data_IF_791027255948
#
_entry.id   IF_791027255948
#
_cell.length_a   1.000
_cell.length_b   1.000
_cell.length_c   1.000
_cell.angle_alpha   90.00
_cell.angle_beta   90.00
_cell.angle_gamma   90.00
#
_symmetry.space_group_name_H-M   'P 1'
#
loop_
_entity.id
_entity.type
_entity.pdbx_description
1 polymer ?
#
# COMPACT_ATOMS: atom_id res chain seq x y z
N UNK A 1 -42.94 -15.61 -36.05
CA UNK A 1 -42.07 -15.45 -37.88
C UNK A 1 -41.17 -14.63 -37.17
N UNK A 2 -39.68 -15.03 -36.79
CA UNK A 2 -38.44 -14.29 -36.38
C UNK A 2 -38.17 -13.53 -37.70
N UNK A 3 -37.40 -11.88 -37.07
CA UNK A 3 -36.26 -11.44 -37.32
C UNK A 3 -35.44 -11.38 -36.38
N UNK A 4 -34.56 -11.69 -37.17
CA UNK A 4 -33.03 -11.23 -36.11
C UNK A 4 -32.37 -10.25 -36.67
N UNK A 5 -32.38 -8.71 -35.98
CA UNK A 5 -31.12 -8.53 -36.23
C UNK A 5 -30.17 -8.32 -35.53
N UNK A 6 -28.59 -8.54 -36.26
CA UNK A 6 -27.40 -9.14 -35.64
C UNK A 6 -26.91 -8.00 -34.54
N UNK A 7 -26.55 -7.63 -33.51
CA UNK A 7 -25.70 -7.69 -32.62
C UNK A 7 -23.94 -7.57 -32.92
N UNK A 8 -23.73 -7.42 -33.47
CA UNK A 8 -22.23 -6.95 -34.16
C UNK A 8 -21.11 -6.40 -32.61
N UNK A 9 -20.33 -6.95 -32.21
CA UNK A 9 -19.69 -6.70 -30.94
C UNK A 9 -18.26 -6.11 -31.44
N UNK A 10 -18.45 -4.49 -30.98
CA UNK A 10 -17.25 -3.80 -31.43
C UNK A 10 -16.11 -4.23 -30.37
N UNK A 11 -15.45 -4.90 -30.44
CA UNK A 11 -14.28 -5.69 -30.17
C UNK A 11 -12.87 -6.07 -31.24
N UNK A 12 -12.68 -4.37 -31.75
CA UNK A 12 -11.18 -4.49 -32.91
C UNK A 12 -11.18 -3.01 -33.43
N UNK A 13 -10.64 -2.22 -31.79
CA UNK A 13 -9.67 -1.44 -32.19
C UNK A 13 -8.31 -1.40 -31.50
N UNK A 14 -7.66 -2.35 -31.33
CA UNK A 14 -6.07 -2.27 -30.22
C UNK A 14 -5.45 -1.57 -31.18
N UNK A 15 -4.80 -0.76 -31.24
CA UNK A 15 -3.25 -0.45 -32.11
C UNK A 15 -2.65 -1.24 -31.73
N UNK A 16 -1.94 -1.80 -32.61
CA UNK A 16 -0.70 -2.90 -33.02
C UNK A 16 0.31 -2.06 -32.83
N UNK A 17 1.20 -1.96 -31.60
CA UNK A 17 2.68 -1.86 -31.77
C UNK A 17 3.43 -2.74 -31.98
N UNK A 18 4.30 -2.63 -33.08
CA UNK A 18 5.15 -3.75 -33.75
C UNK A 18 6.71 -3.56 -32.86
N UNK A 19 7.31 -4.56 -32.30
CA UNK A 19 8.33 -4.25 -31.90
C UNK A 19 9.68 -4.18 -32.37
N UNK A 20 10.08 -2.89 -32.09
CA UNK A 20 11.56 -2.79 -32.91
C UNK A 20 12.73 -3.22 -32.60
N UNK A 21 13.25 -3.53 -33.28
CA UNK A 21 14.44 -3.89 -33.50
C UNK A 21 15.82 -3.41 -32.58
N UNK A 22 16.53 -4.13 -32.09
CA UNK A 22 17.61 -3.53 -31.12
C UNK A 22 18.75 -3.40 -32.27
N UNK A 23 19.20 -2.35 -32.21
CA UNK A 23 19.88 -1.48 -32.91
C UNK A 23 21.65 -1.13 -31.41
N UNK A 24 22.15 -1.51 -31.61
CA UNK A 24 23.76 -1.04 -31.03
C UNK A 24 23.74 0.62 -31.28
N UNK A 25 24.76 0.86 -30.13
CA UNK A 25 25.50 1.73 -29.79
C UNK A 25 25.30 3.62 -30.30
N UNK A 26 24.56 4.09 -29.15
CA UNK A 26 24.29 5.57 -29.43
C UNK A 26 24.47 6.29 -28.12
N UNK A 27 24.98 6.86 -27.33
CA UNK A 27 25.21 7.85 -26.26
C UNK A 27 23.97 8.19 -25.80
N UNK A 28 23.35 7.94 -24.32
CA UNK A 28 22.10 8.32 -24.25
C UNK A 28 21.42 10.02 -23.91
N UNK A 29 22.73 10.96 -24.28
CA UNK A 29 22.50 11.88 -24.23
C UNK A 29 22.18 12.82 -25.60
N UNK A 30 21.88 11.66 -26.82
CA UNK A 30 21.64 12.08 -27.92
C UNK A 30 20.17 11.50 -28.69
N UNK A 31 19.97 10.56 -28.06
CA UNK A 31 18.38 10.07 -28.15
C UNK A 31 17.19 10.85 -28.14
N UNK A 32 17.43 11.97 -27.86
CA UNK A 32 16.36 13.49 -28.45
C UNK A 32 16.79 13.32 -30.01
N UNK A 33 16.20 12.69 -30.44
CA UNK A 33 16.79 12.89 -32.06
C UNK A 33 15.63 11.95 -32.62
N UNK A 34 14.47 12.90 -33.31
CA UNK A 34 14.61 13.70 -34.80
C UNK A 34 13.55 12.97 -35.78
N UNK A 35 13.33 12.52 -35.68
CA UNK A 35 12.29 11.68 -36.61
C UNK A 35 10.52 11.43 -36.15
N UNK A 36 10.11 12.20 -35.06
CA UNK A 36 8.80 11.98 -35.24
C UNK A 36 8.06 13.06 -35.68
N UNK A 37 6.65 13.01 -36.41
CA UNK A 37 5.50 13.64 -36.82
C UNK A 37 5.46 14.96 -35.68
N UNK A 38 5.74 15.88 -35.32
CA UNK A 38 6.09 16.79 -34.85
C UNK A 38 4.00 16.88 -33.80
N UNK A 39 3.61 16.32 -34.89
CA UNK A 39 2.14 16.40 -34.05
C UNK A 39 1.46 14.55 -33.57
N UNK A 40 2.55 14.01 -32.78
CA UNK A 40 1.90 13.41 -31.91
C UNK A 40 1.25 13.44 -30.89
N UNK A 41 0.33 12.73 -30.73
CA UNK A 41 -1.10 12.52 -29.92
C UNK A 41 -1.31 13.83 -29.10
N UNK A 42 -1.88 14.82 -28.84
CA UNK A 42 -2.22 15.73 -27.61
C UNK A 42 -3.15 14.91 -26.60
N UNK A 43 -2.64 14.85 -25.66
CA UNK A 43 -3.25 14.53 -24.34
C UNK A 43 -3.61 15.77 -23.38
N UNK A 44 -4.54 15.78 -22.29
CA UNK A 44 -5.39 16.23 -21.47
C UNK A 44 -4.45 15.52 -20.06
N UNK A 45 -3.87 15.95 -19.70
CA UNK A 45 -2.91 15.61 -18.50
C UNK A 45 -3.27 16.52 -16.79
N UNK A 46 -3.88 16.07 -16.17
CA UNK A 46 -3.70 16.55 -14.98
C UNK A 46 -2.52 16.54 -14.19
N UNK A 47 -2.01 17.17 -13.29
CA UNK A 47 -1.18 17.11 -12.37
C UNK A 47 -1.57 17.38 -11.29
N UNK A 48 -1.88 16.37 -10.24
CA UNK A 48 -2.41 15.96 -9.24
C UNK A 48 -1.64 16.61 -7.75
N UNK A 49 -1.42 17.69 -7.16
CA UNK A 49 -0.01 18.34 -6.42
C UNK A 49 -0.71 19.05 -5.38
N UNK A 50 -0.58 18.21 -4.29
CA UNK A 50 -0.53 19.13 -3.00
C UNK A 50 0.44 20.31 -3.00
N UNK A 51 -0.55 21.36 -2.02
CA UNK A 51 -0.52 22.83 -1.94
C UNK A 51 1.58 22.84 -1.61
N UNK A 52 1.82 21.95 -0.37
CA UNK A 52 3.06 22.11 -0.28
C UNK A 52 4.26 22.00 -1.52
N UNK A 53 3.55 21.24 -2.60
CA UNK A 53 4.77 21.09 -2.97
C UNK A 53 4.52 21.69 -4.47
N UNK A 54 3.58 22.65 -4.44
CA UNK A 54 3.14 24.02 -5.38
C UNK A 54 4.53 24.79 -5.95
N UNK A 55 5.14 25.26 -4.90
CA UNK A 55 6.50 25.85 -5.59
C UNK A 55 7.75 25.48 -5.65
N UNK A 56 8.00 24.27 -5.48
CA UNK A 56 8.90 23.64 -6.08
C UNK A 56 8.92 23.71 -7.38
N UNK A 57 10.55 23.27 -7.99
CA UNK A 57 10.73 23.21 -9.42
C UNK A 57 10.17 21.78 -9.98
N UNK A 58 9.89 20.31 -9.31
CA UNK A 58 9.71 19.55 -9.83
C UNK A 58 8.22 19.48 -10.43
N UNK A 59 7.14 19.86 -9.65
CA UNK A 59 5.35 19.91 -10.55
C UNK A 59 5.74 21.30 -11.45
N UNK A 60 6.72 22.33 -11.23
CA UNK A 60 6.20 23.73 -12.71
C UNK A 60 7.28 23.34 -13.84
N UNK A 61 8.50 22.28 -13.59
CA UNK A 61 8.85 21.99 -14.54
C UNK A 61 8.43 21.06 -15.24
N UNK A 62 7.98 19.88 -14.50
CA UNK A 62 6.88 18.61 -15.34
C UNK A 62 6.22 19.36 -16.60
N UNK A 63 5.13 20.39 -15.73
CA UNK A 63 4.11 21.11 -16.48
C UNK A 63 4.47 22.01 -17.50
N UNK A 64 5.87 22.87 -17.43
CA UNK A 64 6.52 23.62 -18.82
C UNK A 64 6.96 22.75 -19.73
N UNK A 65 7.88 21.21 -19.58
CA UNK A 65 8.34 19.97 -20.62
C UNK A 65 7.12 20.04 -20.96
N UNK A 66 5.81 19.35 -20.72
CA UNK A 66 4.70 18.67 -21.08
C UNK A 66 3.75 20.10 -21.99
N UNK A 67 3.68 21.07 -21.88
CA UNK A 67 3.17 21.80 -22.10
C UNK A 67 4.38 22.13 -23.37
N UNK A 68 5.52 22.41 -23.52
CA UNK A 68 6.05 22.63 -24.51
C UNK A 68 6.38 21.37 -25.53
N UNK A 69 5.77 19.91 -25.18
CA UNK A 69 5.59 19.02 -26.21
C UNK A 69 3.94 18.95 -26.31
N UNK A 70 3.40 20.02 -26.65
CA UNK A 70 2.37 20.14 -27.09
C UNK A 70 1.13 19.34 -26.33
N UNK A 71 1.14 19.12 -25.31
CA UNK A 71 -0.16 18.72 -24.52
C UNK A 71 -0.67 19.67 -23.77
N UNK A 72 -2.34 19.51 -23.12
CA UNK A 72 -2.79 20.68 -22.29
C UNK A 72 -2.44 20.25 -20.74
N UNK A 73 -2.33 20.72 -20.27
CA UNK A 73 -2.16 20.69 -18.29
C UNK A 73 -2.67 21.33 -17.50
N UNK A 74 -3.59 20.41 -16.81
CA UNK A 74 -4.52 20.96 -15.73
C UNK A 74 -3.48 20.94 -14.12
N UNK A 75 -3.51 21.93 -13.80
CA UNK A 75 -2.55 22.01 -12.13
C UNK A 75 -3.81 21.64 -10.99
N UNK A 76 -3.72 20.32 -10.57
CA UNK A 76 -4.55 20.32 -9.71
C UNK A 76 -4.25 20.23 -7.83
N UNK A 77 -4.39 21.33 -7.22
CA UNK A 77 -4.74 21.24 -5.58
C UNK A 77 -5.43 20.21 -5.11
N UNK A 78 -5.41 18.69 -4.70
CA UNK A 78 -6.49 18.48 -4.04
C UNK A 78 -7.17 18.60 -3.00
N UNK A 79 -6.25 19.97 -1.78
CA UNK A 79 -6.23 20.72 -0.91
C UNK A 79 -7.62 22.26 -1.23
N UNK A 80 -7.68 22.36 -2.30
CA UNK A 80 -8.19 23.67 -2.73
C UNK A 80 -9.63 23.50 -3.02
N UNK A 81 -10.39 22.48 -3.00
CA UNK A 81 -11.78 22.08 -3.45
C UNK A 81 -12.23 20.96 -2.17
N UNK A 82 -13.73 20.95 -1.93
CA UNK A 82 -14.38 20.11 -1.63
C UNK A 82 -14.75 19.30 -2.69
N UNK A 83 -15.26 17.82 -2.50
CA UNK A 83 -15.72 17.01 -3.57
C UNK A 83 -16.68 16.15 -3.44
N UNK A 84 -17.88 15.94 -4.00
CA UNK A 84 -19.02 15.46 -3.29
C UNK A 84 -18.60 13.84 -4.22
N UNK A 85 -18.62 12.76 -2.86
CA UNK A 85 -18.64 11.04 -3.50
C UNK A 85 -19.54 11.08 -4.56
N UNK A 86 -19.22 10.37 -5.81
CA UNK A 86 -19.63 10.12 -6.57
C UNK A 86 -19.56 11.07 -8.11
N UNK A 87 -19.39 12.19 -7.81
CA UNK A 87 -19.03 13.37 -8.93
C UNK A 87 -18.05 13.57 -9.12
N UNK A 88 -17.90 12.73 -10.48
CA UNK A 88 -16.32 12.60 -11.28
C UNK A 88 -16.05 13.79 -12.54
N UNK A 89 -16.84 15.03 -12.42
CA UNK A 89 -16.71 16.22 -13.50
C UNK A 89 -15.59 16.75 -13.37
N UNK A 90 -14.69 16.33 -12.41
CA UNK A 90 -13.02 17.32 -11.93
C UNK A 90 -12.16 16.29 -12.66
N UNK A 91 -12.96 15.10 -12.96
CA UNK A 91 -11.83 14.17 -14.13
C UNK A 91 -12.24 14.34 -15.63
N UNK A 92 -13.80 15.54 -15.81
CA UNK A 92 -14.03 15.48 -17.39
C UNK A 92 -12.67 16.16 -18.46
N UNK A 93 -12.35 14.95 -19.22
CA UNK A 93 -11.72 15.22 -20.40
C UNK A 93 -10.30 15.32 -20.08
N UNK A 94 -9.88 14.72 -19.12
CA UNK A 94 -8.35 14.48 -18.65
C UNK A 94 -7.90 12.74 -19.25
N UNK A 95 -7.52 12.50 -19.84
CA UNK A 95 -6.49 11.31 -20.07
C UNK A 95 -5.63 10.55 -19.15
N UNK A 96 -5.39 11.30 -18.63
CA UNK A 96 -4.20 10.83 -17.30
C UNK A 96 -3.92 11.92 -16.20
N UNK A 97 -3.55 11.53 -15.04
CA UNK A 97 -3.03 11.76 -14.03
C UNK A 97 -1.89 11.81 -13.79
N UNK A 98 -0.88 12.64 -13.14
CA UNK A 98 0.79 12.60 -12.43
C UNK A 98 0.54 13.24 -11.26
N UNK A 99 1.12 12.30 -10.39
CA UNK A 99 0.92 12.91 -8.55
C UNK A 99 2.25 13.06 -8.25
N UNK A 100 1.76 14.20 -7.57
CA UNK A 100 3.12 15.07 -6.50
C UNK A 100 2.45 14.91 -5.24
N UNK A 101 2.67 13.51 -4.63
CA UNK A 101 2.11 14.18 -2.74
C UNK A 101 1.94 12.70 -2.49
N UNK A 102 1.80 12.55 -0.96
CA UNK A 102 0.94 11.39 -0.26
C UNK A 102 0.13 11.52 0.79
N UNK A 103 -0.92 12.59 0.75
CA UNK A 103 -1.85 12.73 1.64
C UNK A 103 -2.95 11.90 1.22
N UNK A 104 -3.91 11.61 2.44
CA UNK A 104 -5.11 11.00 2.19
C UNK A 104 -6.13 11.68 1.28
N UNK A 105 -5.94 12.42 0.92
CA UNK A 105 -6.84 13.36 -0.06
C UNK A 105 -6.39 13.22 -1.80
N UNK A 106 -5.10 13.28 -1.50
CA UNK A 106 -4.59 12.89 -2.95
C UNK A 106 -4.68 11.26 -3.41
N UNK A 107 -4.22 10.57 -2.31
CA UNK A 107 -4.99 8.89 -2.57
C UNK A 107 -5.84 8.68 -2.65
N UNK A 108 -7.16 9.59 -2.29
CA UNK A 108 -8.63 8.95 -2.41
C UNK A 108 -8.85 9.92 -3.93
N UNK A 109 -8.42 10.91 -4.04
CA UNK A 109 -8.67 11.31 -5.52
C UNK A 109 -7.91 10.41 -6.90
N UNK A 110 -6.86 9.69 -6.29
CA UNK A 110 -5.96 9.12 -7.17
C UNK A 110 -7.26 7.78 -7.74
N UNK A 111 -7.35 6.71 -6.12
CA UNK A 111 -7.96 5.74 -6.20
C UNK A 111 -9.49 6.48 -7.23
N UNK A 112 -9.83 7.00 -6.80
CA UNK A 112 -10.86 7.62 -8.03
C UNK A 112 -11.30 7.81 -9.33
N UNK A 113 -9.57 8.41 -9.51
CA UNK A 113 -9.68 8.33 -11.06
C UNK A 113 -9.43 6.94 -11.84
N UNK A 114 -8.58 5.94 -10.63
CA UNK A 114 -8.45 4.64 -11.40
C UNK A 114 -9.68 4.19 -11.55
N UNK A 115 -10.82 4.18 -10.30
CA UNK A 115 -11.92 3.41 -10.57
C UNK A 115 -12.80 4.07 -11.67
N UNK A 116 -12.58 5.51 -12.48
CA UNK A 116 -13.65 5.56 -13.29
C UNK A 116 -11.91 5.17 -14.48
N UNK A 117 -11.45 4.65 -14.42
CA UNK A 117 -10.25 3.53 -15.45
C UNK A 117 -9.66 5.26 -16.21
N UNK A 118 -9.31 6.09 -15.51
CA UNK A 118 -8.16 7.40 -15.58
C UNK A 118 -6.61 7.05 -15.19
N UNK A 119 -5.86 7.04 -16.25
CA UNK A 119 -4.60 5.86 -15.26
C UNK A 119 -3.66 7.26 -14.55
N UNK A 120 -2.97 6.90 -13.70
CA UNK A 120 -2.08 7.39 -13.22
C UNK A 120 -0.92 7.25 -12.97
N UNK A 121 0.17 8.33 -12.48
CA UNK A 121 1.70 8.06 -12.46
C UNK A 121 2.18 8.86 -11.42
N UNK A 122 2.24 8.13 -10.22
CA UNK A 122 2.57 6.96 -9.85
C UNK A 122 0.74 6.54 -9.71
N UNK A 123 0.92 5.59 -9.49
CA UNK A 123 -0.72 4.90 -8.92
C UNK A 123 -0.67 5.10 -7.72
N UNK A 124 -2.25 5.41 -7.34
CA UNK A 124 -2.61 5.41 -5.69
C UNK A 124 -1.80 4.01 -5.11
N UNK A 125 -1.49 2.66 -5.62
CA UNK A 125 -1.05 2.02 -5.16
C UNK A 125 0.41 1.89 -4.51
N UNK A 126 0.81 2.39 -5.27
CA UNK A 126 2.54 2.46 -5.60
C UNK A 126 2.87 3.90 -4.49
N UNK A 127 2.17 4.81 -4.25
CA UNK A 127 2.28 5.61 -2.97
C UNK A 127 2.07 5.36 -2.18
N UNK A 128 0.82 4.58 -1.80
CA UNK A 128 0.50 4.27 -0.11
C UNK A 128 1.15 3.10 0.18
N UNK A 129 1.99 2.08 -0.89
CA UNK A 129 2.99 1.38 -0.40
C UNK A 129 3.81 2.00 0.41
N UNK A 130 4.67 2.89 -0.16
CA UNK A 130 5.58 4.04 0.61
C UNK A 130 5.45 4.76 1.59
N UNK A 131 4.16 4.73 2.24
CA UNK A 131 3.77 5.85 3.01
C UNK A 131 4.39 5.33 4.24
N UNK A 132 4.41 4.17 4.84
CA UNK A 132 4.86 3.38 5.57
C UNK A 132 6.00 2.47 5.83
N UNK A 133 7.02 3.11 6.43
CA UNK A 133 8.21 2.76 6.35
C UNK A 133 8.02 1.49 6.31
N UNK A 134 7.81 0.83 7.68
CA UNK A 134 7.80 -1.00 7.91
C UNK A 134 7.10 -1.63 6.43
N UNK A 135 5.97 -1.16 6.03
CA UNK A 135 5.37 -1.86 4.77
C UNK A 135 6.31 -1.67 3.93
N UNK A 136 6.91 -0.72 3.85
CA UNK A 136 8.29 -0.58 2.80
C UNK A 136 9.26 -1.77 2.68
N UNK A 137 9.68 -1.78 4.26
CA UNK A 137 11.16 -2.06 4.96
C UNK A 137 10.17 -3.89 4.35
N UNK A 138 9.14 -4.41 4.77
CA UNK A 138 8.70 -5.67 4.78
C UNK A 138 8.69 -6.16 3.12
N UNK A 139 7.89 -5.05 2.25
CA UNK A 139 8.15 -5.22 0.56
C UNK A 139 9.47 -5.72 -0.17
N UNK A 140 10.33 -4.75 0.62
CA UNK A 140 11.80 -5.04 0.40
C UNK A 140 12.56 -6.53 1.04
N UNK A 141 12.18 -6.79 1.51
CA UNK A 141 12.77 -7.85 2.40
C UNK A 141 11.84 -9.06 1.61
N UNK A 142 10.63 -8.56 1.13
CA UNK A 142 9.97 -10.19 0.29
C UNK A 142 10.34 -9.86 -0.79
N UNK A 143 10.99 -9.17 -1.58
CA UNK A 143 11.56 -8.79 -2.90
C UNK A 143 13.15 -9.05 -2.73
N UNK A 144 13.47 -8.94 -1.62
CA UNK A 144 14.90 -9.73 -1.56
C UNK A 144 16.21 -8.63 -1.65
N UNK A 145 15.34 -7.39 -1.55
CA UNK A 145 16.22 -5.97 -2.05
C UNK A 145 16.99 -6.16 -0.78
N UNK A 146 18.42 -5.87 -1.08
CA UNK A 146 19.23 -5.69 0.73
C UNK A 146 18.72 -4.34 1.21
N UNK A 147 18.31 -4.38 2.12
CA UNK A 147 18.24 -3.78 3.27
C UNK A 147 18.84 -3.87 4.54
N UNK A 148 19.64 -2.80 5.20
CA UNK A 148 19.46 -2.79 6.63
C UNK A 148 18.68 -3.67 7.73
N UNK A 149 18.97 -4.23 8.34
CA UNK A 149 18.30 -5.68 9.47
C UNK A 149 17.52 -4.32 10.30
N UNK A 150 16.23 -4.82 9.86
CA UNK A 150 15.15 -3.73 10.80
C UNK A 150 14.29 -4.50 11.60
N UNK A 151 14.20 -3.59 13.12
CA UNK A 151 13.32 -3.88 13.69
C UNK A 151 11.98 -2.79 14.19
N UNK A 152 10.54 -3.36 14.19
CA UNK A 152 9.63 -2.28 14.91
C UNK A 152 9.17 -2.82 15.99
N UNK A 153 8.99 -1.49 17.13
CA UNK A 153 8.47 -2.01 18.25
C UNK A 153 7.83 -1.04 19.24
N UNK A 154 7.37 -1.15 20.35
CA UNK A 154 7.16 0.13 21.26
C UNK A 154 8.84 0.17 21.89
N UNK A 155 9.15 1.75 21.66
CA UNK A 155 10.71 2.11 22.46
C UNK A 155 10.70 1.30 24.16
N UNK A 156 9.98 1.21 24.98
CA UNK A 156 9.56 0.69 26.14
C UNK A 156 10.96 -1.01 25.99
N UNK A 157 10.12 -1.72 24.87
CA UNK A 157 10.33 -3.08 24.78
C UNK A 157 11.69 -2.95 23.59
N UNK A 158 11.63 -1.92 22.85
CA UNK A 158 12.69 -1.62 21.78
C UNK A 158 14.27 -2.25 22.29
N UNK A 159 14.78 -1.25 23.17
CA UNK A 159 16.37 -1.47 23.93
C UNK A 159 16.70 -2.68 24.47
N UNK A 160 16.10 -2.85 25.72
CA UNK A 160 15.87 -4.23 25.56
C UNK A 160 16.19 -5.56 25.08
N UNK A 161 15.21 -5.40 23.60
CA UNK A 161 14.92 -6.42 22.57
C UNK A 161 15.79 -6.61 21.55
N UNK A 162 16.46 -5.59 21.29
CA UNK A 162 17.74 -5.36 20.57
C UNK A 162 18.96 -5.98 20.37
N UNK A 163 19.40 -5.84 22.43
CA UNK A 163 20.66 -6.81 22.86
C UNK A 163 20.30 -8.06 22.55
N UNK A 164 18.87 -8.35 23.10
CA UNK A 164 18.89 -10.20 23.19
C UNK A 164 18.52 -10.58 21.04
N UNK A 165 18.66 -9.74 20.46
CA UNK A 165 18.69 -9.68 18.71
C UNK A 165 20.53 -10.25 18.14
N UNK A 166 20.87 -10.13 18.95
CA UNK A 166 22.61 -9.37 18.60
C UNK A 166 22.63 -8.62 17.98
N UNK A 167 21.89 -7.39 17.85
CA UNK A 167 22.32 -6.11 16.91
C UNK A 167 23.04 -5.19 17.86
N UNK A 168 23.73 -4.48 17.57
CA UNK A 168 24.85 -3.89 18.12
C UNK A 168 24.22 -1.89 18.12
N UNK A 169 24.78 -1.12 18.74
CA UNK A 169 24.59 0.37 18.67
C UNK A 169 25.87 0.74 18.11
N UNK A 170 25.89 1.66 17.19
CA UNK A 170 25.19 2.63 17.59
C UNK A 170 23.59 2.29 16.32
N UNK A 171 22.70 2.92 16.57
CA UNK A 171 21.01 2.33 15.51
C UNK A 171 20.60 3.28 15.35
N UNK A 172 19.60 3.67 14.10
CA UNK A 172 19.26 4.19 13.31
C UNK A 172 17.64 4.35 13.52
N UNK A 173 17.06 5.04 14.67
CA UNK A 173 15.74 5.38 14.67
C UNK A 173 14.88 5.87 13.80
N UNK A 174 13.49 5.98 12.89
CA UNK A 174 12.94 6.31 11.95
C UNK A 174 11.63 6.36 12.92
N UNK A 175 10.47 7.37 12.57
CA UNK A 175 9.10 7.62 12.53
C UNK A 175 8.90 6.41 11.35
N UNK A 176 7.74 5.38 12.03
CA UNK A 176 6.67 5.06 10.49
C UNK A 176 6.83 6.16 9.27
N UNK A 177 6.32 6.72 9.41
CA UNK A 177 5.73 7.94 8.58
C UNK A 177 6.06 9.03 9.01
N UNK A 178 6.66 9.66 7.68
CA UNK A 178 7.42 11.05 7.58
C UNK A 178 8.34 10.76 6.39
N UNK A 179 8.80 11.97 6.04
CA UNK A 179 9.65 12.46 4.74
C UNK A 179 10.66 13.44 5.65
N UNK A 180 11.54 13.61 4.34
CA UNK A 180 12.60 14.62 3.94
C UNK A 180 13.87 13.93 5.79
N UNK A 181 13.73 13.10 5.83
CA UNK A 181 14.81 12.54 6.85
C UNK A 181 14.10 13.18 8.67
N UNK A 182 12.91 13.84 8.22
CA UNK A 182 12.14 14.37 9.51
C UNK A 182 12.09 12.94 10.36
N UNK A 183 13.03 13.71 11.89
CA UNK A 183 12.30 12.19 13.07
C UNK A 183 13.44 11.22 13.05
N UNK A 184 14.11 11.41 12.04
CA UNK A 184 15.39 10.55 12.27
C UNK A 184 16.75 10.97 13.30
N UNK A 185 17.07 9.61 14.06
CA UNK A 185 17.80 10.05 14.87
C UNK A 185 18.78 8.76 14.95
N UNK A 186 20.12 9.07 15.49
CA UNK A 186 21.40 8.34 15.57
C UNK A 186 21.08 7.74 16.97
N UNK A 187 20.96 6.70 17.01
CA UNK A 187 21.05 6.40 19.05
C UNK A 187 22.15 5.76 19.21
N UNK A 188 23.66 5.79 20.06
CA UNK A 188 24.54 5.81 20.29
C UNK A 188 24.12 4.33 21.38
N UNK A 189 23.26 4.43 22.05
CA UNK A 189 23.52 3.48 23.02
C UNK A 189 22.01 3.32 23.82
N UNK A 190 22.10 2.25 24.97
CA UNK A 190 20.58 1.50 25.29
C UNK A 190 19.81 2.91 25.54
N UNK A 191 20.81 3.71 26.55
CA UNK A 191 20.57 4.57 27.32
C UNK A 191 19.91 5.31 26.55
N UNK A 192 20.45 6.10 25.86
CA UNK A 192 19.90 7.38 24.97
C UNK A 192 18.70 6.44 24.22
N UNK A 193 18.84 5.43 23.56
CA UNK A 193 17.62 4.79 23.25
C UNK A 193 16.16 5.13 24.32
N UNK A 194 16.44 5.12 25.73
CA UNK A 194 15.10 4.90 26.65
C UNK A 194 14.73 5.90 26.85
N UNK A 195 16.42 6.91 26.79
CA UNK A 195 15.09 8.44 27.23
C UNK A 195 14.71 9.34 25.98
N UNK A 196 14.63 8.79 24.75
CA UNK A 196 14.27 9.05 23.70
C UNK A 196 12.92 9.75 24.23
N UNK A 197 12.63 10.70 23.70
CA UNK A 197 11.15 11.10 23.36
C UNK A 197 10.35 11.01 21.77
N UNK A 198 9.84 10.20 21.69
CA UNK A 198 9.36 9.49 20.47
C UNK A 198 7.61 9.81 20.16
N UNK A 199 7.31 10.31 19.31
CA UNK A 199 5.86 11.00 18.64
C UNK A 199 5.27 9.72 18.78
N UNK A 200 5.47 8.28 18.31
CA UNK A 200 4.69 7.27 17.39
C UNK A 200 4.68 6.18 18.62
N UNK A 201 3.92 5.68 18.85
CA UNK A 201 3.39 4.73 19.88
C UNK A 201 4.35 3.49 18.89
N UNK A 202 5.03 3.74 18.21
CA UNK A 202 6.34 2.65 17.37
C UNK A 202 7.53 3.17 17.31
N UNK A 203 8.23 2.69 17.15
CA UNK A 203 9.57 2.71 16.80
C UNK A 203 10.35 1.65 15.28
N UNK A 204 10.84 2.43 14.36
CA UNK A 204 11.36 1.35 13.42
C UNK A 204 12.90 1.67 13.11
N UNK A 205 14.05 0.90 14.34
CA UNK A 205 15.13 0.91 14.43
C UNK A 205 15.89 -0.38 13.13
N UNK A 206 17.22 0.49 12.60
CA UNK A 206 18.14 -0.07 11.90
C UNK A 206 19.35 -0.17 11.97
N UNK A 207 19.73 -1.24 11.75
CA UNK A 207 21.23 -0.85 11.87
C UNK A 207 22.12 0.07 11.04
N UNK A 208 22.91 0.99 11.81
CA UNK A 208 23.16 1.38 10.92
C UNK A 208 24.69 0.90 9.75
N UNK A 209 24.01 1.26 8.75
CA UNK A 209 25.24 0.87 7.10
C UNK A 209 26.07 1.95 7.06
N UNK A 210 27.45 1.76 7.53
CA UNK A 210 28.65 2.80 6.97
C UNK A 210 28.25 2.66 5.43
N UNK A 211 28.48 3.89 4.65
CA UNK A 211 29.26 4.09 3.24
C UNK A 211 30.11 5.02 3.12
N UNK A 212 30.17 5.48 1.78
CA UNK A 212 31.45 6.58 1.30
C UNK A 212 30.89 7.55 1.86
N UNK A 213 30.50 8.09 2.79
CA UNK A 213 30.01 9.58 3.34
C UNK A 213 28.51 9.89 2.20
N UNK A 214 27.84 9.03 1.51
CA UNK A 214 27.09 9.89 0.70
C UNK A 214 26.32 8.78 0.01
N UNK A 215 24.71 9.25 0.12
CA UNK A 215 23.47 8.42 -0.22
C UNK A 215 23.08 8.47 -1.68
N UNK A 216 23.26 7.22 -2.25
CA UNK A 216 22.66 7.22 -3.82
C UNK A 216 21.15 7.57 -3.88
N UNK A 217 20.56 8.42 -4.32
CA UNK A 217 19.46 8.66 -4.84
C UNK A 217 18.80 8.55 -6.07
N UNK A 218 18.26 6.99 -6.09
CA UNK A 218 18.09 6.33 -7.74
C UNK A 218 16.82 6.95 -8.08
N UNK A 219 16.68 7.39 -9.39
CA UNK A 219 15.38 7.61 -9.49
C UNK A 219 15.20 6.68 -11.11
N UNK A 220 13.44 6.32 -11.16
CA UNK A 220 13.48 5.18 -12.17
C UNK A 220 12.10 5.55 -12.64
N UNK A 221 12.23 5.38 -14.46
CA UNK A 221 10.95 5.81 -14.70
C UNK A 221 10.60 4.97 -15.70
N UNK A 222 9.48 3.88 -15.77
CA UNK A 222 10.05 2.25 -16.44
C UNK A 222 11.00 1.79 -15.50
N UNK A 223 11.57 1.33 -17.30
CA UNK A 223 12.59 0.54 -17.16
C UNK A 223 14.40 0.88 -16.45
N UNK A 224 14.25 1.93 -16.84
CA UNK A 224 15.49 3.54 -16.75
C UNK A 224 15.66 4.13 -15.52
N UNK A 225 17.10 3.94 -15.33
CA UNK A 225 17.89 4.34 -13.97
C UNK A 225 18.60 5.63 -14.05
N UNK A 226 17.94 6.59 -13.03
CA UNK A 226 19.16 8.05 -13.23
C UNK A 226 19.56 8.01 -11.30
N UNK A 227 20.81 8.19 -11.25
CA UNK A 227 21.46 8.37 -10.03
C UNK A 227 22.08 9.62 -10.06
N UNK A 228 21.60 10.24 -8.61
CA UNK A 228 22.13 11.67 -7.66
C UNK A 228 22.90 11.09 -6.96
N UNK A 229 23.98 11.35 -6.64
CA UNK A 229 24.68 11.51 -5.27
C UNK A 229 24.45 12.87 -4.35
N UNK A 230 24.46 12.19 -3.05
CA UNK A 230 23.82 13.20 -1.77
C UNK A 230 24.40 13.12 -0.97
N UNK A 231 25.21 13.84 -0.03
CA UNK A 231 25.70 13.46 1.57
C UNK A 231 25.02 12.96 2.53
N UNK A 232 25.73 11.89 3.38
CA UNK A 232 24.40 11.11 4.02
C UNK A 232 24.53 12.06 5.43
N UNK A 233 23.48 11.48 6.28
CA UNK A 233 22.93 11.91 7.28
C UNK A 233 24.17 12.18 8.22
N UNK A 234 24.43 11.44 8.09
CA UNK A 234 25.83 10.95 8.92
C UNK A 234 27.11 10.48 8.31
N UNK A 235 28.21 11.36 8.90
CA UNK A 235 29.59 10.84 8.33
C UNK A 235 30.18 9.10 8.99
N UNK A 236 30.89 8.68 8.92
CA UNK A 236 31.50 7.78 8.73
C UNK A 236 32.15 6.99 10.61
N UNK A 237 31.66 8.42 10.96
CA UNK A 237 31.98 8.57 12.80
C UNK A 237 30.68 8.97 13.40
N UNK A 238 29.55 8.89 12.32
CA UNK A 238 28.64 9.27 13.12
C UNK A 238 28.42 10.27 13.51
N UNK A 239 28.89 11.37 13.25
CA UNK A 239 28.88 12.96 12.81
C UNK A 239 27.55 13.29 12.35
N UNK A 240 26.97 14.09 12.88
CA UNK A 240 25.22 14.57 11.77
C UNK A 240 26.14 15.67 10.97
N UNK A 241 25.73 15.46 9.71
CA UNK A 241 26.18 16.35 8.37
C UNK A 241 25.02 17.62 7.91
N UNK A 242 25.57 18.58 7.63
CA UNK A 242 24.11 19.46 7.45
C UNK A 242 23.74 18.91 5.97
N UNK A 243 22.75 19.44 5.42
CA UNK A 243 22.32 18.71 4.38
C UNK A 243 22.43 19.78 3.17
N UNK A 244 23.47 19.33 2.48
CA UNK A 244 24.19 19.90 0.95
C UNK A 244 23.19 19.35 0.22
N UNK A 245 23.37 20.55 -1.19
CA UNK A 245 22.42 20.06 -2.68
C UNK A 245 23.02 18.62 -3.05
N UNK A 246 22.13 17.94 -3.70
CA UNK A 246 22.58 17.04 -4.57
C UNK A 246 23.62 17.35 -5.79
N UNK A 247 24.37 16.45 -5.60
CA UNK A 247 25.54 16.23 -7.03
C UNK A 247 25.37 15.65 -8.03
N UNK A 248 25.14 15.49 -9.39
CA UNK A 248 25.10 14.54 -10.46
C UNK A 248 26.54 13.78 -10.51
N UNK A 249 25.92 12.85 -10.39
CA UNK A 249 26.71 11.51 -10.69
C UNK A 249 26.94 11.35 -12.63
N UNK A 250 27.79 11.86 -13.08
CA UNK A 250 28.13 11.00 -14.38
C UNK A 250 28.20 9.76 -14.76
N UNK A 251 26.98 9.22 -15.85
CA UNK A 251 27.02 8.07 -15.97
C UNK A 251 28.18 7.43 -16.98
N UNK A 252 28.41 6.37 -15.91
CA UNK A 252 30.01 5.69 -16.33
C UNK A 252 29.42 4.70 -17.54
N UNK A 253 29.75 5.02 -18.66
CA UNK A 253 29.77 3.78 -19.94
C UNK A 253 30.09 2.61 -19.39
N UNK A 254 29.23 2.19 -18.91
CA UNK A 254 29.87 0.38 -18.36
C UNK A 254 28.77 -0.17 -18.73
N UNK A 255 28.41 -0.97 -19.65
CA UNK A 255 26.76 -1.92 -20.08
C UNK A 255 26.10 -1.81 -18.53
N UNK A 256 24.85 -1.22 -18.91
CA UNK A 256 23.34 -1.40 -18.54
C UNK A 256 23.33 -3.26 -17.95
N UNK A 257 23.65 -3.53 -16.78
CA UNK A 257 23.79 -4.94 -16.43
C UNK A 257 22.38 -4.97 -16.07
N UNK A 258 21.02 -4.83 -17.30
CA UNK A 258 20.15 -5.74 -16.89
C UNK A 258 19.67 -6.00 -15.82
N UNK A 259 18.89 -5.26 -15.22
CA UNK A 259 18.23 -5.97 -14.14
C UNK A 259 18.19 -7.77 -14.13
N UNK A 260 18.77 -8.73 -13.58
CA UNK A 260 18.14 -10.08 -13.90
C UNK A 260 16.80 -10.13 -13.92
N UNK A 261 16.08 -11.46 -14.95
CA UNK A 261 14.71 -11.18 -15.36
C UNK A 261 13.84 -11.85 -13.91
N UNK A 262 14.43 -11.94 -12.87
CA UNK A 262 13.70 -11.86 -11.68
C UNK A 262 13.08 -10.87 -11.22
N UNK A 263 13.25 -9.63 -11.26
CA UNK A 263 12.48 -8.46 -10.68
C UNK A 263 11.39 -8.15 -11.64
N UNK A 264 10.80 -9.16 -11.95
CA UNK A 264 9.40 -9.08 -12.49
C UNK A 264 8.81 -8.01 -10.96
N UNK A 265 8.35 -6.83 -11.03
CA UNK A 265 7.73 -6.29 -10.42
C UNK A 265 6.28 -7.29 -10.93
N UNK A 266 5.69 -8.01 -9.88
CA UNK A 266 4.82 -8.97 -9.39
C UNK A 266 4.00 -7.68 -9.20
N UNK A 267 3.64 -6.71 -9.99
CA UNK A 267 2.68 -5.97 -9.96
C UNK A 267 1.96 -6.53 -9.47
N UNK A 268 1.04 -5.99 -8.04
CA UNK A 268 0.05 -6.53 -7.19
C UNK A 268 -1.40 -6.32 -8.12
N UNK A 269 -1.40 -6.64 -9.57
CA UNK A 269 -2.46 -6.67 -10.56
C UNK A 269 -3.13 -7.48 -10.78
N UNK A 270 -2.89 -8.59 -10.69
CA UNK A 270 -3.73 -10.04 -10.43
C UNK A 270 -4.83 -10.17 -9.33
N UNK A 271 -4.74 -9.27 -8.40
CA UNK A 271 -5.82 -9.98 -7.69
C UNK A 271 -6.41 -9.05 -6.98
N UNK A 272 -6.99 -7.58 -7.35
CA UNK A 272 -7.15 -6.48 -7.49
C UNK A 272 -9.07 -6.22 -8.39
N UNK A 273 -8.74 -7.11 -9.49
CA UNK A 273 -9.75 -6.74 -10.61
C UNK A 273 -11.01 -7.69 -10.08
N UNK A 274 -11.95 -7.24 -9.25
CA UNK A 274 -13.11 -8.31 -9.48
C UNK A 274 -13.33 -8.80 -10.77
N UNK A 275 -13.55 -9.98 -10.97
CA UNK A 275 -13.71 -10.66 -12.27
C UNK A 275 -15.32 -10.80 -12.42
N UNK A 276 -15.93 -9.54 -13.42
CA UNK A 276 -17.29 -9.37 -13.11
C UNK A 276 -18.48 -10.76 -13.86
N UNK A 277 -17.65 -11.63 -14.07
CA UNK A 277 -17.96 -12.71 -14.97
C UNK A 277 -18.31 -13.70 -13.81
N UNK A 278 -17.76 -13.83 -12.69
CA UNK A 278 -18.10 -15.16 -11.64
C UNK A 278 -19.26 -14.38 -10.63
N UNK A 279 -19.79 -13.09 -10.90
CA UNK A 279 -20.84 -12.33 -10.06
C UNK A 279 -22.26 -13.28 -10.32
N UNK A 280 -22.39 -14.96 -10.27
CA UNK A 280 -23.76 -15.33 -10.96
C UNK A 280 -23.58 -16.58 -10.31
N UNK A 281 -23.97 -17.05 -8.98
CA UNK A 281 -24.20 -18.23 -8.31
C UNK A 281 -23.95 -18.01 -6.90
N UNK A 282 -25.11 -17.21 -5.68
CA UNK A 282 -25.24 -16.97 -4.85
C UNK A 282 -25.83 -16.21 -4.70
N UNK A 283 -27.32 -16.75 -5.01
CA UNK A 283 -28.65 -15.74 -3.88
C UNK A 283 -28.25 -16.10 -2.88
N UNK A 284 -27.66 -14.97 -2.19
CA UNK A 284 -27.61 -14.66 -0.77
C UNK A 284 -29.22 -14.18 0.12
N UNK A 285 -29.49 -15.42 0.34
CA UNK A 285 -30.68 -15.10 1.44
C UNK A 285 -31.34 -14.12 2.13
N UNK A 286 -32.38 -13.39 2.08
CA UNK A 286 -32.29 -12.28 2.64
C UNK A 286 -32.51 -11.81 4.41
N UNK A 287 -31.46 -11.12 5.02
CA UNK A 287 -31.90 -10.97 6.37
C UNK A 287 -32.98 -10.92 7.36
N UNK A 288 -33.77 -10.47 6.43
CA UNK A 288 -35.35 -10.90 6.70
C UNK A 288 -36.00 -12.00 7.66
N UNK A 289 -35.45 -12.96 7.58
CA UNK A 289 -35.69 -14.37 8.22
C UNK A 289 -35.22 -14.21 10.21
N UNK A 290 -34.32 -13.54 10.56
CA UNK A 290 -33.92 -13.93 11.56
C UNK A 290 -34.64 -13.50 12.74
N UNK A 291 -35.75 -12.98 12.44
CA UNK A 291 -36.83 -12.55 13.12
C UNK A 291 -38.64 -12.91 13.21
N UNK A 292 -38.91 -13.87 13.46
CA UNK A 292 -40.00 -14.64 13.76
C UNK A 292 -40.39 -15.54 14.82
N UNK A 293 -40.58 -15.05 16.14
CA UNK A 293 -40.92 -16.02 17.34
C UNK A 293 -42.53 -16.41 17.02
N UNK A 294 -42.59 -17.65 16.74
CA UNK A 294 -43.76 -18.44 17.29
C UNK A 294 -43.66 -20.03 16.88
N UNK A 295 -43.35 -20.79 18.39
CA UNK A 295 -43.90 -21.96 18.49
C UNK A 295 -43.87 -22.96 17.50
N UNK A 296 -43.60 -24.42 17.84
CA UNK A 296 -44.01 -26.17 17.46
C UNK A 296 -43.13 -26.94 17.30
N UNK A 297 -43.10 -27.53 18.03
CA UNK A 297 -42.40 -28.72 18.42
C UNK A 297 -42.44 -29.88 17.14
N UNK A 298 -41.47 -30.66 17.01
CA UNK A 298 -41.11 -31.48 15.58
C UNK A 298 -39.53 -31.90 15.41
N UNK A 299 -39.43 -32.69 16.45
CA UNK A 299 -38.57 -33.91 15.63
C UNK A 299 -37.47 -33.92 15.39
N UNK A 300 -36.35 -34.33 15.74
CA UNK A 300 -34.58 -33.86 15.22
C UNK A 300 -34.75 -34.83 14.18
N UNK A 301 -34.41 -34.61 12.76
CA UNK A 301 -34.04 -34.71 11.49
C UNK A 301 -32.65 -35.57 10.90
N UNK A 302 -32.32 -36.29 11.12
CA UNK A 302 -30.82 -37.20 10.75
C UNK A 302 -30.21 -36.01 9.53
N UNK A 303 -29.22 -35.45 9.99
CA UNK A 303 -28.56 -35.28 8.79
C UNK A 303 -27.27 -36.56 8.21
N UNK A 304 -27.69 -37.00 6.99
CA UNK A 304 -27.05 -38.06 6.02
C UNK A 304 -25.42 -37.97 5.65
N UNK A 305 -24.58 -38.33 6.55
CA UNK A 305 -23.18 -38.92 6.04
C UNK A 305 -22.57 -39.23 4.90
N UNK A 306 -22.64 -38.45 3.86
CA UNK A 306 -21.67 -38.91 2.80
C UNK A 306 -20.54 -39.79 2.84
N UNK A 307 -20.50 -40.78 2.15
CA UNK A 307 -19.24 -41.60 2.32
C UNK A 307 -18.22 -41.42 1.45
N UNK A 308 -16.90 -41.34 2.18
CA UNK A 308 -15.76 -40.72 1.68
C UNK A 308 -14.79 -42.21 0.92
N UNK A 309 -13.93 -41.70 0.79
CA UNK A 309 -12.60 -42.72 0.25
C UNK A 309 -11.61 -43.01 1.39
N UNK A 310 -11.69 -44.30 2.02
CA UNK A 310 -10.67 -45.22 2.50
C UNK A 310 -9.73 -43.70 3.63
N UNK A 311 -9.33 -44.63 4.60
CA UNK A 311 -8.35 -44.11 5.63
C UNK A 311 -7.53 -44.39 5.74
N UNK A 312 -6.53 -42.99 5.56
CA UNK A 312 -4.64 -43.84 5.43
C UNK A 312 -4.75 -42.77 6.79
N UNK A 313 -3.76 -42.94 7.25
CA UNK A 313 -3.49 -42.31 9.21
C UNK A 313 -3.43 -41.09 8.73
N UNK A 314 -4.42 -39.67 8.32
CA UNK A 314 -3.81 -38.71 8.80
C UNK A 314 -4.15 -38.13 10.04
N UNK A 315 -3.27 -37.94 10.90
CA UNK A 315 -3.09 -37.32 12.25
C UNK A 315 -3.78 -35.91 11.87
N UNK A 316 -5.14 -35.88 12.40
CA UNK A 316 -5.92 -34.77 12.22
C UNK A 316 -4.95 -33.70 12.89
N UNK A 317 -4.34 -32.66 11.56
CA UNK A 317 -3.36 -31.91 12.03
C UNK A 317 -4.16 -30.65 12.80
N UNK A 318 -3.71 -30.02 14.03
CA UNK A 318 -4.14 -29.13 14.42
C UNK A 318 -4.16 -28.03 13.98
N UNK A 319 -5.41 -27.01 13.92
CA UNK A 319 -5.16 -25.67 12.73
C UNK A 319 -4.68 -24.94 14.29
N UNK A 320 -3.67 -23.70 13.76
CA UNK A 320 -3.44 -23.15 14.30
C UNK A 320 -3.75 -22.04 13.95
N UNK A 321 -4.29 -20.84 14.55
CA UNK A 321 -4.94 -19.48 14.42
C UNK A 321 -4.45 -18.54 15.03
N UNK A 322 -3.83 -17.48 14.40
CA UNK A 322 -3.04 -16.34 15.39
C UNK A 322 -3.98 -15.08 15.68
N UNK A 323 -4.09 -14.54 16.19
CA UNK A 323 -5.05 -13.35 16.31
C UNK A 323 -4.57 -12.27 16.60
N UNK A 324 -4.12 -10.75 15.59
CA UNK A 324 -3.78 -9.77 15.83
C UNK A 324 -4.29 -9.12 16.67
N UNK A 325 -4.64 -8.62 17.73
CA UNK A 325 -5.19 -8.01 18.57
C UNK A 325 -4.64 -7.16 19.62
N UNK A 326 -5.17 -6.11 19.97
CA UNK A 326 -4.99 -5.50 21.13
C UNK A 326 -5.00 -6.15 22.33
N UNK A 327 -3.98 -5.52 23.53
CA UNK A 327 -4.32 -5.72 24.58
C UNK A 327 -6.20 -4.92 25.25
N UNK A 328 -6.62 -5.42 25.84
CA UNK A 328 -7.93 -4.96 26.40
C UNK A 328 -7.97 -4.13 27.55
N UNK A 329 -7.98 -2.79 27.29
CA UNK A 329 -7.95 -2.43 29.12
C UNK A 329 -9.39 -2.72 29.39
N UNK A 330 -8.92 -3.03 31.07
CA UNK A 330 -9.47 -3.33 31.87
C UNK A 330 -11.11 -3.14 32.25
N UNK A 331 -10.98 -2.14 31.53
CA UNK A 331 -12.49 -0.89 31.21
C UNK A 331 -13.49 -1.34 30.06
N UNK A 332 -12.93 -2.20 29.25
CA UNK A 332 -13.86 -2.69 27.95
C UNK A 332 -13.80 -4.00 27.47
N UNK A 333 -14.22 -4.82 28.25
CA UNK A 333 -14.72 -6.26 27.39
C UNK A 333 -15.44 -6.40 26.49
N UNK A 334 -14.91 -6.27 25.03
CA UNK A 334 -15.70 -7.06 24.14
C UNK A 334 -15.57 -8.68 24.57
N UNK A 335 -17.42 -9.21 24.98
CA UNK A 335 -17.56 -10.38 25.02
C UNK A 335 -17.05 -11.61 24.33
N UNK A 336 -17.09 -10.61 23.10
CA UNK A 336 -16.94 -11.87 21.63
C UNK A 336 -15.83 -12.31 21.48
N UNK A 337 -14.67 -11.67 21.50
CA UNK A 337 -13.36 -12.46 20.52
C UNK A 337 -13.18 -13.58 21.96
N UNK A 338 -13.46 -13.61 23.59
CA UNK A 338 -12.84 -14.02 24.24
C UNK A 338 -13.82 -15.84 23.86
N UNK A 339 -14.95 -15.39 23.87
CA UNK A 339 -15.84 -16.62 23.51
C UNK A 339 -15.60 -17.21 21.92
N UNK A 340 -15.05 -16.07 21.17
CA UNK A 340 -14.72 -17.13 19.73
C UNK A 340 -13.21 -17.74 20.20
N UNK A 341 -12.75 -16.98 20.54
CA UNK A 341 -11.03 -17.75 21.35
C UNK A 341 -11.69 -19.67 22.14
N UNK A 342 -12.31 -19.24 22.81
CA UNK A 342 -12.81 -20.67 23.47
C UNK A 342 -13.64 -21.91 22.90
N UNK A 343 -14.50 -21.32 21.83
CA UNK A 343 -15.14 -21.74 20.97
C UNK A 343 -14.29 -22.43 20.06
N UNK A 344 -12.88 -22.09 19.58
CA UNK A 344 -12.36 -22.42 18.61
C UNK A 344 -11.44 -23.58 19.01
N UNK A 345 -10.76 -23.10 20.13
CA UNK A 345 -9.96 -24.11 21.20
C UNK A 345 -10.87 -25.52 21.23
N UNK A 346 -12.20 -25.17 21.73
CA UNK A 346 -13.11 -26.49 22.22
C UNK A 346 -13.14 -26.97 21.13
N UNK A 347 -12.95 -26.48 19.78
CA UNK A 347 -13.20 -26.91 18.32
C UNK A 347 -11.62 -28.19 17.69
N UNK A 348 -10.87 -27.53 19.00
CA UNK A 348 -9.40 -28.25 18.73
C UNK A 348 -8.51 -27.58 17.84
N UNK A 349 -8.65 -26.57 17.59
CA UNK A 349 -7.59 -25.43 17.30
C UNK A 349 -6.70 -24.56 17.91
N UNK A 350 -5.68 -24.68 17.98
CA UNK A 350 -4.53 -23.99 18.73
C UNK A 350 -4.83 -22.50 18.36
N UNK A 351 -5.06 -21.55 19.22
CA UNK A 351 -5.20 -20.09 19.44
C UNK A 351 -3.92 -19.60 19.91
N UNK A 352 -3.45 -18.61 19.30
CA UNK A 352 -2.32 -18.08 20.08
C UNK A 352 -3.13 -16.56 19.78
N UNK A 353 -2.99 -15.58 21.01
CA UNK A 353 -3.22 -14.12 20.97
C UNK A 353 -1.71 -13.65 20.62
N UNK A 354 -1.49 -13.15 19.37
CA UNK A 354 -0.47 -11.78 18.66
C UNK A 354 -0.78 -10.60 19.28
N UNK A 355 0.28 -10.20 20.48
CA UNK A 355 -0.34 -8.20 20.48
C UNK A 355 0.69 -7.69 19.81
N UNK A 356 0.72 -6.75 18.83
CA UNK A 356 1.31 -5.84 18.12
C UNK A 356 2.49 -5.27 18.62
N UNK A 357 1.79 -4.62 20.12
CA UNK A 357 2.10 -3.66 20.65
C UNK A 357 2.85 -3.96 21.78
N UNK A 358 3.12 -5.25 21.91
CA UNK A 358 3.69 -5.80 22.91
C UNK A 358 5.44 -6.37 22.15
N UNK A 359 5.37 -7.12 21.46
CA UNK A 359 6.35 -7.46 21.05
C UNK A 359 8.06 -6.12 19.63
N UNK A 360 8.84 -7.07 20.05
CA UNK A 360 9.46 -6.31 18.44
C UNK A 360 9.38 -7.62 17.75
N UNK A 361 9.50 -6.53 16.56
CA UNK A 361 9.72 -7.86 15.20
C UNK A 361 10.64 -6.92 14.52
N UNK A 362 11.48 -8.59 14.75
CA UNK A 362 12.47 -8.23 13.28
C UNK A 362 12.22 -8.87 12.14
N UNK A 363 11.61 -7.57 11.13
CA UNK A 363 11.28 -7.70 9.97
C UNK A 363 11.91 -8.96 8.95
N UNK A 364 13.10 -9.42 8.42
CA UNK A 364 13.81 -9.98 8.00
C UNK A 364 13.34 -11.01 8.91
N UNK A 365 12.42 -11.66 9.85
CA UNK A 365 12.82 -12.86 10.54
C UNK A 365 11.42 -13.25 10.68
N UNK A 366 10.57 -12.61 10.20
CA UNK A 366 8.92 -12.82 10.05
C UNK A 366 8.33 -14.14 9.38
N UNK A 367 7.98 -14.93 9.63
CA UNK A 367 7.80 -15.72 8.56
C UNK A 367 5.89 -16.54 9.25
N UNK A 368 5.63 -17.22 8.32
CA UNK A 368 3.89 -17.81 8.58
C UNK A 368 4.46 -18.63 9.71
N UNK A 369 3.50 -18.92 10.42
CA UNK A 369 3.60 -19.48 11.68
C UNK A 369 2.68 -20.00 11.81
N UNK A 370 1.34 -19.75 11.35
CA UNK A 370 -0.43 -20.24 11.61
C UNK A 370 -1.03 -20.09 10.46
N UNK A 371 -1.74 -21.29 10.13
CA UNK A 371 -2.68 -21.52 9.08
C UNK A 371 -3.77 -20.40 8.73
N UNK A 372 -3.96 -19.79 9.83
CA UNK A 372 -5.14 -18.49 9.67
C UNK A 372 -4.55 -17.47 10.80
N UNK A 373 -4.53 -16.16 10.71
CA UNK A 373 -4.52 -15.02 10.79
C UNK A 373 -5.64 -14.39 11.16
N UNK A 374 -6.13 -13.95 12.33
CA UNK A 374 -7.34 -12.87 12.54
C UNK A 374 -6.90 -11.53 12.50
N UNK A 375 -7.06 -10.69 11.50
CA UNK A 375 -6.83 -8.99 11.77
C UNK A 375 -8.14 -8.17 12.17
N UNK A 376 -7.89 -8.41 13.55
CA UNK A 376 -9.06 -7.51 14.55
C UNK A 376 -8.10 -6.49 15.01
N UNK A 377 -7.00 -5.87 15.25
CA UNK A 377 -6.65 -4.81 15.70
C UNK A 377 -6.75 -3.78 14.38
N UNK A 378 -6.69 -2.43 14.69
CA UNK A 378 -6.31 -1.34 13.36
C UNK A 378 -5.56 -0.31 14.10
N UNK A 379 -4.53 -1.09 14.82
CA UNK A 379 -3.39 -0.42 15.23
C UNK A 379 -2.43 -0.36 13.80
N UNK A 380 -1.12 0.85 13.84
CA UNK A 380 -0.23 0.79 12.46
C UNK A 380 0.24 -0.45 12.35
N UNK A 381 0.72 -1.05 13.91
CA UNK A 381 1.47 -2.10 13.98
C UNK A 381 1.07 -3.26 13.38
N UNK A 382 -0.32 -3.77 13.93
CA UNK A 382 -1.12 -4.48 13.44
C UNK A 382 -1.43 -4.66 11.70
N UNK A 383 -0.98 -3.39 11.17
CA UNK A 383 -1.71 -3.50 10.03
C UNK A 383 0.18 -3.92 9.38
N UNK A 384 0.91 -3.31 9.16
CA UNK A 384 2.58 -3.40 9.22
C UNK A 384 2.63 -5.19 9.31
N UNK A 385 2.10 -5.75 10.63
CA UNK A 385 2.03 -7.32 10.75
C UNK A 385 1.90 -7.86 9.57
N UNK A 386 0.23 -7.37 9.37
CA UNK A 386 -0.62 -8.12 8.39
C UNK A 386 0.02 -7.72 7.11
N UNK A 387 0.26 -6.82 6.74
CA UNK A 387 0.94 -6.27 5.13
C UNK A 387 2.07 -7.78 5.10
N UNK A 388 3.08 -7.77 5.92
CA UNK A 388 4.19 -8.98 6.33
C UNK A 388 3.69 -10.12 6.02
N UNK A 389 2.85 -10.54 6.67
CA UNK A 389 2.17 -12.06 6.25
C UNK A 389 1.43 -12.05 5.86
N UNK A 390 0.88 -11.12 4.33
CA UNK A 390 0.34 -11.23 3.46
C UNK A 390 1.22 -11.40 2.34
N UNK A 391 2.32 -10.29 2.79
CA UNK A 391 3.15 -10.68 1.16
C UNK A 391 3.68 -12.11 1.54
N UNK A 392 3.79 -12.66 2.53
CA UNK A 392 4.45 -14.42 2.58
C UNK A 392 3.29 -15.14 2.63
N UNK A 393 2.72 -14.85 1.68
CA UNK A 393 1.17 -15.46 1.25
C UNK A 393 0.29 -16.07 2.54
N UNK A 394 0.45 -15.72 3.77
CA UNK A 394 -0.43 -16.10 5.14
C UNK A 394 -1.58 -15.99 4.36
N UNK A 395 -2.71 -16.91 5.07
CA UNK A 395 -4.37 -16.66 4.94
C UNK A 395 -4.82 -15.78 5.89
N UNK A 396 -4.97 -14.69 5.75
CA UNK A 396 -5.45 -13.73 6.69
C UNK A 396 -7.07 -13.50 6.68
N UNK A 397 -7.69 -13.98 7.49
CA UNK A 397 -9.82 -13.49 7.97
C UNK A 397 -9.27 -11.81 7.95
N UNK A 398 -9.70 -11.46 7.42
CA UNK A 398 -9.63 -9.20 7.14
C UNK A 398 -8.40 -9.28 6.58
N UNK A 399 -7.84 -9.49 5.50
CA UNK A 399 -7.07 -9.13 4.95
C UNK A 399 -6.17 -8.01 4.82
N UNK A 400 -5.06 -7.78 5.05
CA UNK A 400 -4.70 -6.27 4.80
C UNK A 400 -5.24 -5.59 3.88
N UNK A 401 -5.13 -6.12 2.42
CA UNK A 401 -5.90 -4.89 1.10
C UNK A 401 -6.82 -4.58 1.41
N UNK A 402 -8.17 -5.53 2.20
CA UNK A 402 -9.11 -5.08 2.68
C UNK A 402 -9.54 -4.08 4.12
N UNK A 403 -8.46 -4.09 4.46
CA UNK A 403 -8.66 -3.78 6.33
C UNK A 403 -7.97 -2.04 5.68
N UNK A 404 -7.03 -1.95 4.93
CA UNK A 404 -6.92 -0.96 4.64
C UNK A 404 -7.79 0.41 3.81
N UNK A 405 -8.09 -0.56 2.65
CA UNK A 405 -9.39 -0.24 2.20
C UNK A 405 -10.52 0.19 3.11
N UNK A 406 -10.99 -0.15 3.69
CA UNK A 406 -12.03 0.00 4.72
C UNK A 406 -11.37 0.88 5.85
N UNK A 407 -10.47 1.14 5.78
CA UNK A 407 -10.14 3.03 6.53
C UNK A 407 -9.95 3.93 5.72
N UNK A 408 -10.30 3.66 4.76
CA UNK A 408 -10.13 5.43 3.91
C UNK A 408 -11.75 5.38 3.39
N UNK A 409 -12.61 6.35 4.04
CA UNK A 409 -14.06 6.41 3.88
C UNK A 409 -14.40 6.93 2.94
N UNK A 410 -13.44 7.67 2.02
CA UNK A 410 -13.70 7.78 0.55
C UNK A 410 -13.96 6.43 -0.04
N UNK A 411 -13.32 5.68 -0.33
CA UNK A 411 -12.84 4.81 -1.38
C UNK A 411 -14.33 3.22 -0.59
N UNK A 412 -14.50 3.60 0.55
CA UNK A 412 -15.12 2.58 0.97
C UNK A 412 -17.04 3.18 0.65
N UNK A 413 -17.04 4.07 0.81
CA UNK A 413 -18.52 4.57 0.23
C UNK A 413 -18.53 5.13 -1.03
N UNK A 414 -17.52 5.27 -1.78
CA UNK A 414 -17.66 4.75 -3.41
C UNK A 414 -17.79 3.61 -3.89
N UNK A 415 -17.11 2.26 -2.85
CA UNK A 415 -17.10 1.19 -3.15
C UNK A 415 -19.02 0.46 -3.40
N UNK A 416 -18.91 1.14 -1.82
CA UNK A 416 -20.50 1.05 -1.37
C UNK A 416 -21.83 1.54 -2.49
N UNK A 417 -21.36 2.54 -2.77
CA UNK A 417 -22.39 3.07 -3.81
C UNK A 417 -22.33 2.58 -5.26
N UNK A 418 -20.98 1.94 -6.12
CA UNK A 418 -21.03 1.76 -7.41
C UNK A 418 -21.47 0.62 -6.99
N UNK A 419 -21.65 0.04 -5.96
CA UNK A 419 -22.35 -1.29 -5.63
C UNK A 419 -23.67 -1.64 -5.46
N UNK A 420 -24.22 0.17 -5.07
CA UNK A 420 -25.66 0.34 -5.56
C UNK A 420 -26.12 0.18 -3.84
N UNK A 421 -25.15 0.12 -3.10
CA UNK A 421 -25.90 0.12 -1.25
C UNK A 421 -26.08 1.08 -1.21
N UNK A 422 -27.18 1.59 -0.54
CA UNK A 422 -27.92 2.72 0.04
C UNK A 422 -26.41 3.58 1.20
N UNK A 423 -25.99 5.24 0.74
CA UNK A 423 -25.03 5.78 0.96
C UNK A 423 -25.64 7.15 1.47
N UNK A 424 -25.42 8.15 2.40
CA UNK A 424 -25.61 8.89 2.76
C UNK A 424 -24.71 10.59 1.66
N UNK A 425 -25.21 11.13 1.10
CA UNK A 425 -24.17 12.37 0.27
C UNK A 425 -23.01 12.33 1.11
N UNK A 426 -21.91 12.46 0.99
CA UNK A 426 -20.75 12.44 1.29
C UNK A 426 -19.75 13.36 0.54
N UNK A 427 -19.23 14.06 1.45
CA UNK A 427 -18.53 15.09 0.81
C UNK A 427 -17.49 14.87 1.67
N UNK A 428 -15.98 15.47 0.75
CA UNK A 428 -14.57 15.14 1.35
C UNK A 428 -13.85 16.80 1.18
N UNK A 429 -13.23 16.97 2.42
CA UNK A 429 -13.04 18.26 2.37
C UNK A 429 -11.82 18.32 3.20
N UNK A 430 -10.41 19.30 3.01
CA UNK A 430 -9.48 19.42 3.45
C UNK A 430 -9.49 20.16 4.74
N UNK A 431 -10.73 21.32 4.56
CA UNK A 431 -10.68 22.59 5.89
C UNK A 431 -12.33 22.49 5.78
N UNK A 432 -12.65 22.74 7.19
CA UNK A 432 -13.83 22.91 7.76
C UNK A 432 -15.08 23.94 6.58
N UNK A 433 -14.26 25.19 6.40
CA UNK A 433 -14.75 26.50 5.54
C UNK A 433 -15.32 25.88 3.97
N UNK A 434 -14.42 24.97 3.60
CA UNK A 434 -15.01 24.24 2.07
C UNK A 434 -16.43 23.49 2.06
N UNK A 435 -17.10 23.22 3.49
CA UNK A 435 -18.45 22.55 3.39
C UNK A 435 -19.49 23.39 3.91
N UNK A 436 -18.77 24.68 4.42
CA UNK A 436 -19.13 26.37 4.59
C UNK A 436 -20.25 26.90 3.53
N UNK A 437 -20.14 26.60 2.48
CA UNK A 437 -20.94 26.91 1.05
C UNK A 437 -22.43 26.20 0.71
N UNK A 438 -23.52 26.78 0.87
CA UNK A 438 -24.66 26.42 1.00
C UNK A 438 -24.84 25.21 0.17
N UNK A 439 -25.21 24.15 0.54
CA UNK A 439 -25.64 22.58 -0.21
C UNK A 439 -26.62 23.17 -1.38
N UNK A 440 -26.34 24.32 -2.24
CA UNK A 440 -27.74 24.07 -3.32
C UNK A 440 -28.56 23.19 -3.91
#
# INVERSE_FOLDING_TARGET
MFAREEVRPLLERRPRVAPAAVAAGVSAAERVRADDDPAGPRYDIGILVEERYLCQTQPSGLAEALRGHGHAVRVIDPQAASYQVGDDRWLDGMDMLVARGRSWELLCLLSWAEARGVPTINNRSAIAAVHNKAEMGVTLETARVPAPRTFLGPQRTLASRLLLSGAGFPIVVKPLFGDSSRGVRLVRDETELRGLEWPEPVMLAQELVQGDGYDRKVYGIGEEVWVVKKPSLWGGDGTSRAARGPEPIAPRAGAGRALPPGIRARALRDRLHPDPRRAGRHRGQRISQLHGRARGERSAGRVRAGAGPRAESARTAIVRIGFLMLSHPQTRKSPVMPEVVRLLTEWGAEVQIIQPESHLLDLSRLRVEHDLYVLKAKSDIALSIAACLHAHGATILNSYPVSVTLRDKIVTFEALEAAGVPVPKTYVASRPNQLTRPLE
#
